data_IF_037587918416
#
_entry.id   IF_037587918416
#
_cell.length_a   1.000
_cell.length_b   1.000
_cell.length_c   1.000
_cell.angle_alpha   90.00
_cell.angle_beta   90.00
_cell.angle_gamma   90.00
#
_symmetry.space_group_name_H-M   'P 1'
#
loop_
_entity.id
_entity.type
_entity.pdbx_description
1 polymer ?
#
# COMPACT_ATOMS: atom_id res chain seq x y z
N UNK A 1 -11.47 1.88 13.24
CA UNK A 1 -11.03 2.64 11.99
C UNK A 1 -12.34 1.71 11.01
N UNK A 2 -12.98 1.97 10.26
CA UNK A 2 -14.31 1.70 9.41
C UNK A 2 -14.30 2.41 8.16
N UNK A 3 -13.77 1.65 7.29
CA UNK A 3 -13.59 1.78 5.82
C UNK A 3 -14.91 2.02 5.24
N UNK A 4 -15.40 2.82 4.47
CA UNK A 4 -16.52 2.48 3.51
C UNK A 4 -16.31 2.50 1.88
N UNK A 5 -16.57 1.69 0.98
CA UNK A 5 -16.49 2.38 -0.44
C UNK A 5 -16.87 0.71 -1.14
N UNK A 6 -18.46 1.48 -1.76
CA UNK A 6 -17.96 0.23 -2.87
C UNK A 6 -17.07 0.56 -3.68
N UNK A 7 -16.09 -0.35 -4.08
CA UNK A 7 -15.03 0.19 -5.44
C UNK A 7 -15.26 -0.42 -6.29
N UNK A 8 -16.09 0.13 -7.43
CA UNK A 8 -15.80 -0.28 -8.61
C UNK A 8 -15.02 -0.50 -9.44
N UNK A 9 -14.15 -1.33 -9.64
CA UNK A 9 -12.81 -1.65 -10.44
C UNK A 9 -13.32 -2.22 -11.89
N UNK A 10 -12.55 -1.02 -12.74
CA UNK A 10 -12.49 -1.05 -14.30
C UNK A 10 -11.65 -1.94 -14.85
N UNK A 11 -11.91 -3.30 -14.73
CA UNK A 11 -10.22 -3.96 -15.87
C UNK A 11 -11.04 -3.77 -17.42
N UNK A 12 -9.54 -3.01 -18.12
CA UNK A 12 -9.98 -2.64 -19.40
C UNK A 12 -9.04 -3.00 -20.27
N UNK A 13 -9.95 -4.21 -21.23
CA UNK A 13 -8.77 -4.12 -22.53
C UNK A 13 -9.14 -3.56 -23.83
N UNK A 14 -9.10 -3.02 -24.50
CA UNK A 14 -9.38 -2.18 -25.80
C UNK A 14 -9.93 -2.91 -26.69
N UNK A 15 -10.91 -3.94 -26.47
CA UNK A 15 -11.65 -4.90 -27.61
C UNK A 15 -12.85 -4.40 -27.08
N UNK A 16 -13.98 -4.09 -28.08
CA UNK A 16 -15.08 -4.15 -28.18
C UNK A 16 -16.31 -5.11 -27.23
N UNK A 17 -16.27 -4.82 -25.85
CA UNK A 17 -17.00 -5.46 -24.87
C UNK A 17 -16.26 -4.88 -23.16
N UNK A 18 -16.28 -3.64 -22.62
CA UNK A 18 -15.58 -3.79 -21.45
C UNK A 18 -16.50 -4.76 -20.53
N UNK A 19 -15.83 -5.43 -19.85
CA UNK A 19 -16.64 -6.18 -18.44
C UNK A 19 -15.84 -5.81 -17.39
N UNK A 20 -17.01 -5.22 -16.90
CA UNK A 20 -17.30 -4.67 -15.26
C UNK A 20 -17.10 -5.19 -14.11
N UNK A 21 -16.62 -5.20 -13.60
CA UNK A 21 -16.81 -5.83 -11.94
C UNK A 21 -17.25 -5.55 -10.97
N UNK A 22 -18.07 -5.75 -10.36
CA UNK A 22 -19.29 -5.30 -9.22
C UNK A 22 -18.46 -6.21 -8.07
N UNK A 23 -18.45 -5.40 -6.97
CA UNK A 23 -18.26 -6.02 -5.38
C UNK A 23 -18.97 -5.53 -4.54
N UNK A 24 -20.62 -6.06 -4.05
CA UNK A 24 -21.02 -5.55 -2.95
C UNK A 24 -20.59 -6.30 -1.91
N UNK A 25 -20.48 -5.06 -0.95
CA UNK A 25 -19.92 -5.40 0.54
C UNK A 25 -20.92 -5.05 1.48
N UNK A 26 -20.97 -5.45 2.69
CA UNK A 26 -22.27 -5.19 4.15
C UNK A 26 -21.47 -3.66 4.36
N UNK A 27 -22.27 -2.67 4.76
CA UNK A 27 -22.54 -1.78 5.07
C UNK A 27 -21.95 -1.91 6.61
N UNK A 28 -20.56 -1.32 7.36
CA UNK A 28 -20.65 -1.11 8.21
C UNK A 28 -20.78 0.33 8.91
N UNK A 29 -22.04 0.29 10.24
CA UNK A 29 -22.13 1.79 10.74
C UNK A 29 -21.28 2.11 11.14
N UNK A 30 -20.97 3.78 11.49
CA UNK A 30 -19.97 4.13 11.94
C UNK A 30 -19.36 5.97 11.49
N UNK A 31 -18.36 6.46 12.22
CA UNK A 31 -17.90 7.58 11.76
C UNK A 31 -16.59 7.57 10.70
N UNK A 32 -16.24 8.12 10.06
CA UNK A 32 -14.93 7.71 8.97
C UNK A 32 -14.02 8.87 9.63
N UNK A 33 -12.90 8.19 9.44
CA UNK A 33 -11.74 8.73 10.61
C UNK A 33 -11.42 10.52 10.45
N UNK A 34 -11.45 11.10 9.34
CA UNK A 34 -11.53 12.50 9.13
C UNK A 34 -12.37 13.20 10.13
N UNK A 35 -13.80 12.70 10.05
CA UNK A 35 -14.56 13.51 10.96
C UNK A 35 -14.96 13.33 12.15
N UNK A 36 -14.02 12.71 12.54
CA UNK A 36 -13.81 12.50 14.60
C UNK A 36 -12.99 13.22 14.85
N UNK A 37 -12.74 13.52 16.56
CA UNK A 37 -12.34 14.15 17.40
C UNK A 37 -10.69 12.95 17.03
N UNK A 38 -9.46 13.69 16.71
CA UNK A 38 -8.54 12.51 16.92
C UNK A 38 -7.90 12.57 18.17
N UNK A 39 -8.61 11.85 19.13
CA UNK A 39 -8.12 11.66 20.77
C UNK A 39 -6.60 10.92 21.08
N UNK A 40 -6.39 10.69 22.12
CA UNK A 40 -5.01 9.44 22.30
C UNK A 40 -5.78 8.10 22.35
N UNK A 41 -7.16 7.96 23.04
CA UNK A 41 -7.55 6.55 22.62
C UNK A 41 -7.82 6.31 21.63
N UNK A 42 -8.18 7.48 20.52
CA UNK A 42 -8.16 6.45 19.35
C UNK A 42 -7.55 6.51 18.87
N UNK A 43 -6.27 7.11 18.93
CA UNK A 43 -5.13 6.39 18.35
C UNK A 43 -4.60 4.99 19.01
N UNK A 44 -4.70 5.05 20.23
CA UNK A 44 -4.26 3.16 20.80
C UNK A 44 -4.82 2.80 20.16
N UNK A 45 -6.32 2.67 20.52
CA UNK A 45 -7.63 1.73 19.94
C UNK A 45 -7.00 1.16 18.54
N UNK A 46 -6.93 2.47 17.50
CA UNK A 46 -6.10 2.47 15.97
C UNK A 46 -4.94 1.27 15.72
N UNK A 47 -3.56 1.78 17.26
CA UNK A 47 -1.89 1.26 16.89
C UNK A 47 -3.19 -0.64 17.52
N UNK A 48 -3.71 -0.49 18.58
CA UNK A 48 -4.19 -2.19 18.99
C UNK A 48 -4.70 -2.97 17.65
N UNK A 49 -5.45 -2.56 16.97
CA UNK A 49 -6.65 -3.15 16.20
C UNK A 49 -5.44 -2.93 14.67
N UNK A 50 -4.57 -2.34 14.03
CA UNK A 50 -3.86 -2.77 13.48
C UNK A 50 -2.84 -3.96 13.17
N UNK A 51 -2.15 -4.07 14.68
CA UNK A 51 -1.45 -5.06 15.95
C UNK A 51 -2.00 -6.44 15.44
N UNK A 52 -3.68 -6.39 15.58
CA UNK A 52 -4.11 -7.31 15.80
C UNK A 52 -4.32 -7.56 14.48
N UNK A 53 -4.70 -7.08 13.37
CA UNK A 53 -4.88 -7.07 12.29
C UNK A 53 -3.37 -8.00 11.65
N UNK A 54 -2.37 -7.32 11.94
CA UNK A 54 -0.82 -7.84 11.63
C UNK A 54 -0.97 -9.21 12.08
N UNK A 55 -0.82 -9.25 13.09
CA UNK A 55 -0.74 -10.56 13.82
C UNK A 55 -2.15 -11.97 13.11
N UNK A 56 -2.90 -11.34 12.96
CA UNK A 56 -4.07 -12.34 12.37
C UNK A 56 -3.31 -13.11 10.56
N UNK A 57 -2.63 -11.53 9.77
CA UNK A 57 -2.59 -12.21 8.14
C UNK A 57 -0.89 -12.49 8.73
N UNK A 58 -0.23 -13.33 9.70
CA UNK A 58 1.12 -13.19 9.71
C UNK A 58 0.98 -14.89 8.74
N UNK A 59 0.39 -15.86 8.81
CA UNK A 59 0.33 -16.83 7.91
C UNK A 59 -0.60 -17.13 7.13
N UNK A 60 -1.21 -15.76 6.49
CA UNK A 60 -2.27 -15.79 5.57
C UNK A 60 -1.20 -16.00 3.81
N UNK A 61 -1.33 -16.82 3.45
CA UNK A 61 -1.23 -17.47 2.04
C UNK A 61 -1.91 -17.28 0.67
N UNK A 62 -1.67 -16.45 -0.42
CA UNK A 62 -2.81 -16.91 -1.55
C UNK A 62 -1.79 -16.59 -2.90
N UNK A 63 -2.44 -17.83 -3.33
CA UNK A 63 -1.61 -18.32 -4.61
C UNK A 63 -1.14 -16.89 -5.99
N UNK A 64 -2.05 -15.79 -5.91
CA UNK A 64 -2.56 -15.03 -6.09
C UNK A 64 -1.10 -14.04 -6.11
N UNK A 65 -1.16 -14.42 -4.85
CA UNK A 65 0.14 -13.09 -4.52
C UNK A 65 1.56 -13.18 -5.17
N UNK A 66 1.71 -14.87 -5.47
CA UNK A 66 2.76 -15.31 -6.23
C UNK A 66 3.70 -14.59 -7.49
N UNK A 67 2.10 -14.12 -8.07
CA UNK A 67 2.25 -13.20 -9.10
C UNK A 67 1.95 -12.03 -9.62
N UNK A 68 1.40 -11.54 -8.63
CA UNK A 68 1.20 -9.97 -8.08
C UNK A 68 2.57 -9.50 -7.95
N UNK A 69 3.06 -8.48 -8.52
CA UNK A 69 4.15 -7.18 -8.40
C UNK A 69 3.51 -5.77 -7.98
N UNK A 70 3.33 -5.28 -6.98
CA UNK A 70 3.25 -3.85 -6.67
C UNK A 70 4.24 -3.22 -6.93
N UNK A 71 4.00 -1.58 -7.20
CA UNK A 71 5.16 -0.52 -6.31
C UNK A 71 5.55 -0.42 -5.08
N UNK A 72 4.61 -0.65 -4.49
CA UNK A 72 4.58 -0.90 -2.81
C UNK A 72 5.42 -1.79 -1.99
N UNK A 73 5.68 -2.44 -3.59
CA UNK A 73 6.45 -4.06 -2.43
C UNK A 73 8.12 -3.54 -1.92
N UNK A 74 8.50 -4.40 -1.22
CA UNK A 74 9.72 -3.15 -1.10
C UNK A 74 11.08 -3.35 -2.02
N UNK A 75 10.88 -4.76 -2.71
CA UNK A 75 11.99 -4.72 -3.79
C UNK A 75 11.30 -3.88 -5.18
N UNK A 76 10.44 -3.08 -5.44
CA UNK A 76 10.13 -1.96 -6.18
C UNK A 76 10.55 -0.42 -6.14
N UNK A 77 11.38 -0.08 -5.07
CA UNK A 77 11.80 0.69 -4.42
C UNK A 77 12.38 1.38 -5.53
N UNK A 78 13.16 0.97 -6.08
CA UNK A 78 14.25 1.09 -6.81
C UNK A 78 13.85 2.04 -8.45
N UNK A 79 12.24 1.49 -8.43
CA UNK A 79 11.52 1.67 -9.87
C UNK A 79 11.03 2.62 -9.26
N UNK A 80 10.34 3.58 -8.34
CA UNK A 80 10.39 5.29 -8.03
C UNK A 80 11.08 6.06 -8.50
N UNK A 81 12.76 5.78 -9.20
CA UNK A 81 13.15 6.52 -9.91
C UNK A 81 12.70 7.14 -11.52
N UNK A 82 11.61 6.19 -11.74
CA UNK A 82 10.50 6.59 -12.66
C UNK A 82 9.63 8.18 -12.23
N UNK A 83 9.37 7.91 -11.38
CA UNK A 83 8.86 9.27 -10.83
C UNK A 83 9.13 10.37 -9.79
N UNK A 84 10.60 10.28 -9.70
CA UNK A 84 11.47 11.50 -9.50
C UNK A 84 10.87 13.27 -9.90
N UNK A 85 10.30 13.13 -11.31
CA UNK A 85 10.46 13.95 -12.28
C UNK A 85 9.02 14.29 -11.48
N UNK A 86 8.12 13.80 -11.03
CA UNK A 86 6.96 14.11 -9.93
C UNK A 86 7.67 15.57 -8.47
N UNK A 87 8.18 15.08 -8.53
CA UNK A 87 9.14 16.04 -7.47
C UNK A 87 9.42 17.65 -7.73
N UNK A 88 9.22 18.82 -6.94
CA UNK A 88 9.28 19.78 -7.82
C UNK A 88 10.77 20.46 -7.41
N UNK A 89 11.29 20.40 -6.08
CA UNK A 89 11.94 20.80 -5.43
C UNK A 89 13.77 20.30 -5.96
N UNK A 90 14.89 20.58 -6.48
CA UNK A 90 15.67 19.53 -6.80
C UNK A 90 16.77 18.96 -5.79
N UNK A 91 16.89 20.18 -4.84
CA UNK A 91 17.14 19.49 -3.11
C UNK A 91 16.40 18.48 -3.05
N UNK A 92 15.26 17.92 -3.09
CA UNK A 92 14.56 17.11 -2.68
C UNK A 92 14.97 16.23 -3.62
N UNK A 93 14.52 16.42 -4.76
CA UNK A 93 14.78 15.21 -5.76
C UNK A 93 16.72 14.42 -5.52
N UNK A 94 17.44 15.01 -4.83
CA UNK A 94 19.01 14.74 -4.84
C UNK A 94 18.62 13.81 -3.57
N UNK A 95 18.34 14.35 -2.63
CA UNK A 95 17.61 13.64 -1.51
C UNK A 95 17.39 11.88 -1.80
N UNK A 96 16.16 11.98 -2.68
CA UNK A 96 15.50 11.01 -3.17
C UNK A 96 16.39 9.98 -3.88
N UNK A 97 17.27 10.64 -4.62
CA UNK A 97 18.41 9.46 -5.58
C UNK A 97 19.54 8.80 -4.62
N UNK A 98 19.82 9.78 -3.96
CA UNK A 98 20.84 9.29 -2.58
C UNK A 98 20.16 7.89 -1.92
N UNK A 99 19.18 8.25 -1.42
CA UNK A 99 18.58 7.16 -0.73
C UNK A 99 18.15 6.16 -1.39
N UNK A 100 17.82 6.12 -2.67
CA UNK A 100 17.14 5.22 -3.67
C UNK A 100 18.71 4.44 -3.75
N UNK A 101 19.75 5.32 -4.04
CA UNK A 101 21.12 4.71 -4.83
C UNK A 101 21.41 3.82 -2.66
N UNK A 102 21.67 4.63 -1.83
CA UNK A 102 22.03 4.14 -0.95
C UNK A 102 20.71 2.29 -0.27
N UNK A 103 19.88 2.49 -0.35
CA UNK A 103 18.84 1.32 -0.79
C UNK A 103 19.06 0.06 -1.61
N UNK A 104 19.72 0.74 -2.58
CA UNK A 104 20.11 -0.22 -3.51
C UNK A 104 21.24 -1.16 -3.36
N UNK A 105 22.49 -0.07 -2.39
CA UNK A 105 23.25 -1.08 -2.05
C UNK A 105 23.50 -1.62 -0.95
N UNK A 106 22.41 -1.19 -0.40
CA UNK A 106 22.40 -1.77 1.19
C UNK A 106 21.92 -2.74 1.36
N UNK A 107 20.31 -2.70 1.04
CA UNK A 107 19.50 -3.24 1.29
C UNK A 107 18.61 -4.45 0.14
N UNK A 108 19.39 -4.10 -1.13
CA UNK A 108 18.75 -5.15 -2.08
C UNK A 108 19.29 -6.61 -1.96
N UNK A 109 20.43 -6.13 -2.05
CA UNK A 109 21.29 -7.39 -1.68
C UNK A 109 20.91 -8.56 -0.13
N UNK A 110 20.60 -8.03 0.48
CA UNK A 110 20.25 -8.45 1.91
C UNK A 110 18.87 -8.87 2.21
N UNK A 111 18.23 -8.49 0.98
CA UNK A 111 16.68 -8.32 0.98
C UNK A 111 15.50 -10.00 1.26
N UNK A 112 16.44 -10.85 0.90
CA UNK A 112 15.91 -12.10 0.99
C UNK A 112 16.08 -12.73 2.52
N UNK A 113 17.16 -12.04 3.28
CA UNK A 113 17.24 -12.07 4.78
C UNK A 113 16.07 -11.30 5.51
N UNK A 114 15.34 -10.69 5.19
CA UNK A 114 14.10 -10.14 6.19
C UNK A 114 12.82 -10.82 6.15
N UNK A 115 11.78 -10.59 6.99
CA UNK A 115 10.52 -11.25 7.04
C UNK A 115 10.04 -11.36 5.93
N UNK A 116 9.38 -11.99 5.43
CA UNK A 116 8.94 -12.02 4.28
C UNK A 116 7.00 -11.45 4.51
#
# INVERSE_FOLDING_TARGET
LHFCCIIIDVLGDDTSTSDHVVRLLTYQPGSVFQRVLHSRELFFSAGQFVAKLDQTLKGFHHPAYESYSSLWELRSAPLLRKFIFAVREEERKHLVEEVLHSFEENVLPSLETFEK
#
